data_IF_797200836572
#
_entry.id   IF_797200836572
#
_cell.length_a   1.000
_cell.length_b   1.000
_cell.length_c   1.000
_cell.angle_alpha   90.00
_cell.angle_beta   90.00
_cell.angle_gamma   90.00
#
_symmetry.space_group_name_H-M   'P 1'
#
loop_
_entity.id
_entity.type
_entity.pdbx_description
1 polymer ?
#
# COMPACT_ATOMS: atom_id res chain seq x y z
N UNK A 1 -44.69 5.26 41.30
CA UNK A 1 -45.84 5.39 41.37
C UNK A 1 -46.56 6.31 40.17
N UNK A 2 -46.87 5.04 39.04
CA UNK A 2 -47.44 4.17 38.88
C UNK A 2 -48.99 4.93 39.22
N UNK A 3 -49.71 4.73 37.62
CA UNK A 3 -50.72 4.87 37.55
C UNK A 3 -50.92 4.42 36.41
N UNK A 4 -52.02 4.40 35.31
CA UNK A 4 -53.30 3.00 35.95
C UNK A 4 -53.57 2.67 34.26
N UNK A 5 -54.65 1.98 34.08
CA UNK A 5 -55.88 1.74 33.25
C UNK A 5 -55.49 0.99 32.20
N UNK A 6 -55.36 -0.69 32.09
CA UNK A 6 -56.74 -0.60 31.31
C UNK A 6 -57.10 -0.62 30.06
N UNK A 7 -57.95 -1.39 29.37
CA UNK A 7 -58.98 -2.44 28.81
C UNK A 7 -59.01 -2.96 27.86
N UNK A 8 -59.19 -4.27 27.29
CA UNK A 8 -59.42 -4.85 26.38
C UNK A 8 -60.06 -4.76 24.43
N UNK A 9 -59.55 -5.65 23.64
CA UNK A 9 -60.13 -7.02 23.57
C UNK A 9 -61.22 -6.67 21.83
N UNK A 10 -60.93 -7.46 21.36
CA UNK A 10 -61.84 -8.63 20.27
C UNK A 10 -61.52 -9.19 19.25
N UNK A 11 -60.19 -10.31 19.31
CA UNK A 11 -61.21 -11.48 18.55
C UNK A 11 -61.08 -11.62 17.24
N UNK A 12 -61.48 -12.70 16.58
CA UNK A 12 -60.30 -14.33 16.74
C UNK A 12 -60.25 -14.37 15.31
N UNK A 13 -59.37 -16.10 15.02
CA UNK A 13 -59.57 -17.22 15.03
C UNK A 13 -58.41 -17.65 14.65
N UNK A 14 -57.71 -18.58 15.66
CA UNK A 14 -58.21 -19.89 15.32
C UNK A 14 -57.56 -20.72 14.08
N UNK A 15 -56.27 -21.61 14.55
CA UNK A 15 -56.04 -23.27 15.26
C UNK A 15 -54.80 -23.19 14.58
N UNK A 16 -53.46 -23.18 15.51
CA UNK A 16 -53.37 -24.09 16.86
C UNK A 16 -52.75 -25.61 16.21
N UNK A 17 -51.71 -25.72 16.52
CA UNK A 17 -51.07 -27.47 17.08
C UNK A 17 -49.47 -27.24 16.84
N UNK A 18 -49.20 -26.81 17.50
CA UNK A 18 -48.11 -27.30 18.61
C UNK A 18 -47.08 -28.48 18.44
N UNK A 19 -46.04 -27.82 19.17
CA UNK A 19 -44.72 -28.15 19.35
C UNK A 19 -44.48 -29.66 20.19
N UNK A 20 -43.40 -30.70 19.35
CA UNK A 20 -42.58 -31.55 19.96
C UNK A 20 -41.67 -32.20 19.51
N UNK A 21 -40.43 -32.27 20.42
CA UNK A 21 -39.41 -32.35 20.21
C UNK A 21 -38.59 -33.70 19.80
N UNK A 22 -37.71 -33.47 18.70
CA UNK A 22 -36.94 -35.05 18.51
C UNK A 22 -35.35 -34.52 17.86
N UNK A 23 -34.54 -35.11 19.12
CA UNK A 23 -33.09 -35.17 18.57
C UNK A 23 -33.09 -35.97 17.54
N UNK A 24 -32.70 -35.00 16.61
CA UNK A 24 -31.67 -36.07 15.36
C UNK A 24 -30.72 -35.30 14.49
N UNK A 25 -29.41 -35.52 14.88
CA UNK A 25 -28.23 -34.78 13.76
C UNK A 25 -28.42 -34.65 12.36
N UNK A 26 -28.72 -33.46 11.91
CA UNK A 26 -28.86 -33.61 10.54
C UNK A 26 -27.63 -33.83 9.97
N UNK A 27 -27.84 -34.78 8.73
CA UNK A 27 -26.50 -35.17 8.30
C UNK A 27 -26.30 -34.80 7.30
N UNK A 28 -24.94 -34.36 6.91
CA UNK A 28 -23.58 -33.07 6.50
C UNK A 28 -24.37 -33.51 4.72
N UNK A 29 -24.74 -32.31 4.40
CA UNK A 29 -24.23 -32.19 2.88
C UNK A 29 -23.60 -32.57 2.23
N UNK A 30 -23.84 -34.00 0.41
CA UNK A 30 -22.64 -33.99 0.37
C UNK A 30 -21.54 -32.83 -0.45
N UNK A 31 -20.60 -33.13 -0.62
CA UNK A 31 -19.35 -32.40 -1.47
C UNK A 31 -20.18 -31.70 -2.67
N UNK A 32 -19.95 -30.75 -2.84
CA UNK A 32 -20.60 -29.83 -4.18
C UNK A 32 -19.39 -30.74 -5.55
N UNK A 33 -19.85 -31.69 -6.35
CA UNK A 33 -19.26 -32.62 -7.58
C UNK A 33 -18.28 -31.27 -8.41
N UNK A 34 -17.46 -31.35 -8.19
CA UNK A 34 -16.13 -30.11 -9.06
C UNK A 34 -15.76 -30.78 -10.81
N UNK A 35 -16.62 -31.58 -10.66
CA UNK A 35 -16.78 -32.76 -12.21
C UNK A 35 -16.80 -31.74 -13.48
N UNK A 36 -17.70 -30.55 -13.13
CA UNK A 36 -18.43 -29.76 -13.76
C UNK A 36 -16.98 -28.47 -14.52
N UNK A 37 -15.94 -28.44 -14.18
CA UNK A 37 -14.98 -27.64 -14.44
C UNK A 37 -14.48 -28.49 -15.79
N UNK A 38 -14.28 -29.04 -16.14
CA UNK A 38 -13.33 -30.47 -17.03
C UNK A 38 -14.20 -29.55 -18.48
N UNK A 39 -15.49 -28.82 -18.48
CA UNK A 39 -15.80 -28.29 -19.70
C UNK A 39 -15.54 -26.94 -20.04
N UNK A 40 -14.25 -26.08 -19.98
CA UNK A 40 -13.66 -24.86 -20.08
C UNK A 40 -12.48 -25.19 -20.71
N UNK A 41 -12.68 -24.96 -21.90
CA UNK A 41 -11.82 -25.40 -23.44
C UNK A 41 -10.39 -24.56 -22.44
N UNK A 42 -9.51 -25.63 -22.31
CA UNK A 42 -8.13 -25.10 -21.96
C UNK A 42 -7.47 -24.51 -23.26
N UNK A 43 -7.62 -23.54 -23.83
CA UNK A 43 -6.84 -22.10 -23.93
C UNK A 43 -5.79 -21.77 -22.98
N UNK A 44 -4.70 -22.09 -23.73
CA UNK A 44 -3.28 -21.98 -23.09
C UNK A 44 -2.97 -20.51 -22.53
N UNK A 45 -3.88 -20.74 -21.25
CA UNK A 45 -3.22 -19.42 -20.34
C UNK A 45 -2.10 -19.55 -19.96
N UNK A 46 -1.06 -19.95 -20.75
CA UNK A 46 0.63 -20.05 -19.97
C UNK A 46 1.31 -18.50 -20.61
N UNK A 47 0.75 -17.54 -20.93
CA UNK A 47 1.45 -16.53 -21.71
C UNK A 47 1.26 -15.36 -20.44
N UNK A 48 0.22 -14.83 -19.65
CA UNK A 48 0.34 -14.05 -18.98
C UNK A 48 0.10 -14.18 -17.43
N UNK A 49 1.35 -14.94 -17.19
CA UNK A 49 2.22 -14.66 -15.88
C UNK A 49 2.63 -13.68 -16.49
N UNK A 50 2.33 -12.32 -16.24
CA UNK A 50 3.01 -10.82 -16.08
C UNK A 50 3.61 -11.42 -14.79
N UNK A 51 5.28 -11.40 -14.79
CA UNK A 51 6.24 -11.71 -13.87
C UNK A 51 5.45 -10.28 -12.78
N UNK A 52 5.56 -10.99 -11.35
CA UNK A 52 4.89 -10.32 -10.51
C UNK A 52 5.55 -9.53 -10.11
N UNK A 53 5.11 -7.83 -10.66
CA UNK A 53 5.32 -6.80 -10.10
C UNK A 53 5.34 -6.23 -8.71
N UNK A 54 6.70 -6.38 -8.13
CA UNK A 54 6.37 -6.51 -6.64
C UNK A 54 7.04 -4.83 -6.01
N UNK A 55 5.98 -3.79 -5.95
CA UNK A 55 6.58 -2.41 -5.36
C UNK A 55 7.54 -2.56 -3.80
N UNK A 56 7.92 -1.68 -3.81
CA UNK A 56 9.24 -1.43 -2.75
C UNK A 56 7.61 -0.90 -1.04
N UNK A 57 8.75 -1.24 -0.08
CA UNK A 57 7.59 -0.77 1.00
C UNK A 57 7.28 0.13 1.23
N UNK A 58 6.15 0.93 1.22
CA UNK A 58 5.90 2.24 1.64
C UNK A 58 5.71 3.06 0.16
N UNK A 59 5.76 2.37 -1.01
CA UNK A 59 5.49 2.87 -2.05
C UNK A 59 4.05 3.77 -2.25
N UNK A 60 4.18 4.81 -2.91
CA UNK A 60 3.13 5.85 -2.52
C UNK A 60 2.92 6.77 -3.67
N UNK A 61 2.31 7.03 -5.06
CA UNK A 61 2.41 8.35 -5.45
C UNK A 61 2.11 9.76 -4.69
N UNK A 62 2.76 10.31 -4.35
CA UNK A 62 2.61 11.96 -3.33
C UNK A 62 1.86 13.08 -4.11
N UNK A 63 2.41 12.74 -5.50
CA UNK A 63 1.43 13.76 -6.90
C UNK A 63 1.65 13.08 -7.86
N UNK A 64 1.12 13.73 -8.90
CA UNK A 64 1.63 13.31 -10.54
C UNK A 64 3.22 13.50 -10.78
N UNK A 65 3.45 12.23 -11.40
CA UNK A 65 4.99 12.28 -11.78
C UNK A 65 5.97 12.11 -10.46
N UNK A 66 5.61 12.44 -9.03
CA UNK A 66 6.29 12.25 -7.91
C UNK A 66 5.94 11.07 -6.96
N UNK A 67 6.53 10.00 -6.79
CA UNK A 67 6.52 8.72 -5.83
C UNK A 67 7.70 8.96 -4.42
N UNK A 68 7.04 8.13 -3.81
CA UNK A 68 8.00 7.71 -2.66
C UNK A 68 7.63 6.86 -2.55
N UNK A 69 9.32 5.70 -1.55
CA UNK A 69 9.27 4.76 -1.42
C UNK A 69 10.03 4.43 -0.10
N UNK A 70 10.07 3.31 0.44
CA UNK A 70 11.51 2.84 1.04
C UNK A 70 12.21 2.79 0.48
N UNK A 71 13.81 1.62 0.82
CA UNK A 71 14.56 1.53 0.14
C UNK A 71 14.65 0.55 -0.70
N UNK A 72 14.67 0.79 -2.21
CA UNK A 72 14.58 0.09 -3.58
C UNK A 72 15.62 -1.19 -3.20
N UNK A 73 15.06 -2.62 -4.03
CA UNK A 73 15.90 -3.83 -3.62
C UNK A 73 15.53 -4.54 -5.55
N UNK A 74 16.29 -5.43 -5.40
CA UNK A 74 16.62 -5.82 -6.71
C UNK A 74 15.41 -6.15 -7.26
N UNK A 75 14.20 -7.06 -6.03
CA UNK A 75 12.95 -7.04 -6.13
C UNK A 75 12.01 -6.44 -6.87
N UNK A 76 12.20 -5.45 -7.06
CA UNK A 76 11.66 -4.49 -7.03
C UNK A 76 11.79 -3.34 -8.14
N UNK A 77 12.74 -4.10 -9.08
CA UNK A 77 13.46 -3.14 -10.14
C UNK A 77 12.22 -3.15 -11.27
N UNK A 78 11.48 -4.42 -11.68
CA UNK A 78 10.95 -4.71 -12.72
C UNK A 78 9.92 -3.46 -12.44
N UNK A 79 8.97 -3.28 -10.83
CA UNK A 79 7.95 -2.38 -11.17
C UNK A 79 8.86 -0.84 -11.26
N UNK A 80 9.97 -0.73 -10.31
CA UNK A 80 10.51 0.92 -10.82
C UNK A 80 10.54 1.23 -12.55
N UNK A 81 10.86 -0.14 -13.07
CA UNK A 81 11.36 0.28 -15.04
C UNK A 81 9.65 0.32 -15.63
N UNK A 82 8.62 -0.12 -15.43
CA UNK A 82 7.52 0.72 -15.11
C UNK A 82 7.29 1.83 -14.89
N UNK A 83 7.37 2.48 -14.12
CA UNK A 83 7.74 3.93 -13.52
C UNK A 83 8.15 5.01 -14.76
N UNK A 84 9.04 4.57 -15.44
CA UNK A 84 10.37 4.99 -16.31
C UNK A 84 10.47 6.04 -15.84
N UNK A 85 10.88 5.76 -14.55
CA UNK A 85 11.50 7.16 -13.71
C UNK A 85 12.94 7.90 -14.56
N UNK A 86 12.84 9.70 -14.64
CA UNK A 86 13.98 10.12 -15.41
C UNK A 86 15.29 10.39 -13.78
N UNK A 87 14.22 10.50 -12.68
CA UNK A 87 15.66 10.78 -11.04
C UNK A 87 15.26 10.03 -9.97
N UNK A 88 15.97 9.53 -9.67
CA UNK A 88 15.55 9.05 -7.95
C UNK A 88 16.85 10.18 -7.41
N UNK A 89 15.70 10.55 -5.92
CA UNK A 89 16.67 11.07 -5.04
C UNK A 89 16.49 10.67 -3.52
N UNK A 90 18.06 10.39 -2.58
CA UNK A 90 17.94 10.00 -1.47
C UNK A 90 18.74 10.94 -0.45
N UNK A 91 18.03 10.69 0.62
CA UNK A 91 18.59 11.81 1.71
C UNK A 91 19.61 11.22 2.44
N UNK A 92 20.11 9.81 2.39
CA UNK A 92 20.91 8.89 2.90
C UNK A 92 22.39 9.72 2.80
N UNK A 93 22.78 9.77 3.86
CA UNK A 93 24.45 9.67 3.50
C UNK A 93 25.29 8.81 3.45
N UNK A 94 24.88 7.46 3.70
CA UNK A 94 25.36 6.25 3.24
C UNK A 94 25.94 5.96 1.69
N UNK A 95 26.59 5.07 1.38
CA UNK A 95 27.19 5.11 0.04
C UNK A 95 25.70 3.65 -0.46
N UNK A 96 25.38 4.49 -1.87
CA UNK A 96 24.76 3.45 -2.70
C UNK A 96 25.13 2.22 -2.99
N UNK A 97 24.53 1.26 -2.95
CA UNK A 97 24.93 -0.03 -3.12
C UNK A 97 25.00 -0.33 -5.02
N UNK A 98 26.10 -0.78 -5.56
CA UNK A 98 26.74 -0.54 -6.86
C UNK A 98 25.76 -1.60 -7.16
N UNK A 99 25.14 -2.31 -7.19
CA UNK A 99 23.70 -2.87 -7.49
C UNK A 99 22.41 -2.16 -8.21
N UNK A 100 22.43 -1.32 -7.04
CA UNK A 100 21.32 0.23 -7.38
C UNK A 100 22.05 0.84 -8.31
N UNK A 101 23.36 1.40 -8.10
CA UNK A 101 24.24 2.13 -9.37
C UNK A 101 23.54 1.65 -10.61
N UNK A 102 24.41 0.76 -10.57
CA UNK A 102 24.36 0.28 -12.11
C UNK A 102 22.54 -0.60 -13.00
N UNK A 103 21.69 -0.37 -11.63
CA UNK A 103 20.53 -0.60 -12.95
C UNK A 103 19.84 1.31 -12.62
N UNK A 104 20.33 2.16 -12.12
CA UNK A 104 20.14 3.72 -12.19
C UNK A 104 20.44 4.00 -13.83
N UNK A 105 22.19 3.28 -13.68
CA UNK A 105 23.13 3.94 -14.85
C UNK A 105 21.86 2.56 -15.93
N UNK A 106 21.45 1.63 -16.31
CA UNK A 106 21.24 0.59 -17.41
C UNK A 106 19.75 1.73 -17.74
N UNK A 107 19.05 2.12 -16.72
CA UNK A 107 17.60 2.93 -17.24
C UNK A 107 18.04 4.45 -17.08
N UNK A 108 19.19 4.74 -17.30
CA UNK A 108 19.14 6.01 -17.72
C UNK A 108 18.74 6.93 -16.65
N UNK A 109 18.78 7.00 -15.27
CA UNK A 109 18.31 7.33 -14.11
C UNK A 109 19.06 8.55 -13.32
N UNK A 110 18.68 9.79 -13.51
CA UNK A 110 19.34 10.66 -12.90
C UNK A 110 19.71 10.24 -11.27
N UNK A 111 20.28 9.92 -10.54
CA UNK A 111 20.89 9.60 -9.08
C UNK A 111 21.31 10.98 -8.31
N UNK A 112 20.21 11.45 -7.42
CA UNK A 112 20.55 12.61 -6.76
C UNK A 112 20.49 12.33 -5.38
N UNK A 113 21.51 12.29 -4.86
CA UNK A 113 21.79 12.21 -2.84
C UNK A 113 21.82 13.63 -2.39
N UNK A 114 21.42 14.02 -1.27
CA UNK A 114 20.80 14.61 -0.64
C UNK A 114 21.50 13.86 0.60
N UNK A 115 22.66 14.18 1.05
CA UNK A 115 23.18 12.94 1.85
C UNK A 115 23.01 13.97 3.68
N UNK A 116 22.50 13.39 4.32
CA UNK A 116 21.86 14.05 5.49
C UNK A 116 22.49 12.66 6.79
N UNK A 117 23.28 13.71 7.64
CA UNK A 117 23.75 12.45 8.57
C UNK A 117 22.63 11.78 9.63
N UNK A 118 22.09 10.81 9.49
CA UNK A 118 21.38 10.09 10.10
C UNK A 118 21.57 9.77 11.37
N UNK A 119 21.42 11.08 12.64
CA UNK A 119 21.63 10.92 13.83
C UNK A 119 20.29 9.98 14.73
N UNK A 120 20.37 9.53 15.70
CA UNK A 120 19.67 8.61 16.60
C UNK A 120 18.55 9.40 17.34
N UNK A 121 18.56 11.17 17.20
CA UNK A 121 18.45 11.37 18.30
C UNK A 121 17.28 12.59 17.59
N UNK A 122 15.77 13.16 18.15
CA UNK A 122 14.94 13.72 17.92
C UNK A 122 15.09 14.78 17.48
N UNK A 123 16.22 15.48 17.68
CA UNK A 123 16.56 16.85 17.53
C UNK A 123 17.79 17.56 16.79
N UNK A 124 18.22 16.80 15.92
CA UNK A 124 19.43 17.30 14.84
C UNK A 124 18.99 17.92 13.65
N UNK A 125 19.15 19.26 13.98
CA UNK A 125 19.05 20.48 12.88
C UNK A 125 19.45 19.90 11.50
N UNK A 126 18.86 19.53 10.53
CA UNK A 126 18.43 18.50 9.55
C UNK A 126 19.23 20.13 8.58
N UNK A 127 20.43 19.61 7.67
CA UNK A 127 20.81 21.05 7.17
C UNK A 127 20.23 21.51 6.55
N UNK A 128 19.27 22.99 6.41
CA UNK A 128 18.27 23.47 5.65
C UNK A 128 18.92 23.38 4.50
N UNK A 129 20.22 24.12 3.72
CA UNK A 129 20.54 24.58 2.60
C UNK A 129 20.57 22.58 1.73
N UNK A 130 20.71 21.43 2.37
CA UNK A 130 20.15 19.89 1.89
C UNK A 130 18.96 20.09 1.32
N UNK A 131 17.79 19.83 2.12
CA UNK A 131 16.85 20.07 2.27
C UNK A 131 16.06 21.13 1.29
N UNK A 132 16.45 22.30 0.95
CA UNK A 132 16.15 22.95 0.19
C UNK A 132 16.67 22.85 -1.11
N UNK A 133 18.16 22.25 -1.22
CA UNK A 133 18.40 21.42 -2.70
C UNK A 133 17.39 20.59 -2.97
N UNK A 134 17.13 19.54 -2.28
CA UNK A 134 16.86 18.44 -2.53
C UNK A 134 15.05 18.80 -3.00
N UNK A 135 14.48 19.58 -2.18
CA UNK A 135 13.44 20.48 -2.30
C UNK A 135 13.22 21.30 -3.90
N UNK A 136 14.54 21.82 -4.56
CA UNK A 136 14.71 22.23 -5.74
C UNK A 136 14.76 21.54 -6.69
N UNK A 137 15.23 20.73 -6.40
CA UNK A 137 15.18 19.83 -7.24
C UNK A 137 14.05 18.86 -7.17
N UNK A 138 13.22 18.24 -6.60
CA UNK A 138 12.45 18.13 -6.92
C UNK A 138 10.76 19.26 -7.40
N UNK A 139 10.92 20.02 -7.09
CA UNK A 139 10.34 21.35 -7.80
C UNK A 139 10.18 21.42 -9.47
N UNK A 140 11.95 20.82 -9.80
CA UNK A 140 11.80 20.90 -11.41
C UNK A 140 11.04 19.66 -12.08
N UNK A 141 10.42 20.50 -12.55
CA UNK A 141 9.12 19.15 -13.94
C UNK A 141 10.32 18.73 -14.39
N UNK A 142 11.97 19.53 -15.01
CA UNK A 142 13.26 18.01 -15.97
C UNK A 142 13.08 17.02 -15.09
N UNK A 143 13.02 16.87 -13.87
CA UNK A 143 13.22 16.04 -13.49
C UNK A 143 12.26 14.61 -13.03
N UNK A 144 11.20 14.99 -13.66
CA UNK A 144 9.96 14.26 -13.42
C UNK A 144 9.96 13.24 -14.59
N UNK A 145 9.49 11.83 -14.67
CA UNK A 145 9.13 11.03 -13.33
C UNK A 145 10.08 11.01 -12.21
N UNK A 146 9.89 11.09 -10.66
CA UNK A 146 10.70 11.19 -9.63
C UNK A 146 10.37 10.54 -8.39
N UNK A 147 11.20 9.55 -8.02
CA UNK A 147 11.05 8.66 -6.73
C UNK A 147 12.16 8.91 -5.73
N UNK A 148 11.24 9.19 -4.85
CA UNK A 148 12.10 10.12 -3.13
C UNK A 148 12.08 8.53 -2.54
N UNK A 149 13.25 8.51 -2.19
CA UNK A 149 13.36 7.53 -1.07
C UNK A 149 14.01 7.44 0.20
N UNK A 150 14.12 6.39 0.91
CA UNK A 150 14.68 6.70 2.58
C UNK A 150 15.23 5.68 3.13
N UNK A 151 15.72 4.78 4.17
CA UNK A 151 15.96 3.76 4.62
C UNK A 151 14.92 2.97 4.97
N UNK A 152 14.00 3.63 5.72
CA UNK A 152 12.82 3.14 6.32
C UNK A 152 11.70 3.74 5.57
N UNK A 153 11.67 4.24 4.29
CA UNK A 153 10.21 4.99 3.77
C UNK A 153 9.54 5.49 5.17
N UNK A 154 9.94 5.85 6.31
CA UNK A 154 9.24 6.37 7.80
C UNK A 154 10.21 7.49 7.84
N UNK A 155 10.48 8.38 6.78
CA UNK A 155 10.50 9.99 6.92
C UNK A 155 9.11 10.10 7.43
N UNK A 156 9.16 10.47 9.09
CA UNK A 156 7.96 10.55 9.70
C UNK A 156 7.22 11.18 9.25
N UNK A 157 5.70 11.27 9.38
CA UNK A 157 4.82 11.64 8.75
C UNK A 157 4.16 12.88 10.11
N UNK A 158 5.42 13.04 10.81
CA UNK A 158 5.20 14.34 12.09
C UNK A 158 5.89 15.62 11.55
N UNK A 159 6.87 15.66 10.65
CA UNK A 159 7.51 16.93 9.93
C UNK A 159 6.71 17.59 9.44
N UNK A 160 5.26 17.52 8.68
CA UNK A 160 4.61 17.99 8.01
C UNK A 160 3.28 18.27 9.04
N UNK A 161 3.33 17.74 9.62
CA UNK A 161 2.02 17.45 10.82
C UNK A 161 2.43 18.61 11.81
N UNK A 162 3.80 18.75 12.42
CA UNK A 162 4.52 19.76 13.36
C UNK A 162 3.97 21.55 13.02
N UNK A 163 3.89 21.81 12.41
CA UNK A 163 3.96 23.29 11.61
C UNK A 163 2.43 23.92 11.80
N UNK A 164 1.65 23.21 11.78
CA UNK A 164 -0.22 23.76 12.22
C UNK A 164 -0.73 24.17 13.48
N UNK A 165 0.64 24.69 14.16
CA UNK A 165 -0.09 25.11 15.84
C UNK A 165 0.71 26.81 15.71
N UNK A 166 -0.21 27.82 14.72
CA UNK A 166 0.22 29.32 15.45
C UNK A 166 -0.57 29.41 16.36
#
# INVERSE_FOLDING_TARGET
MIDKVTEESSNASNTATEENTVTTIPKALPDPNWSVLDTFNVHDDTELFEEALIPPENFNMVCEHVYRSSFPKKKHYKFLEKLKLKSVLTLILEEYPEQNMKFLEEQNIQFLQFGIAGNKEPFVQIPEDKISAALAALLDKRNHPILIHCNKGKVQSTWLASRRHV
#
